data_IF_940936797610
#
_entry.id   IF_940936797610
#
_cell.length_a   1.000
_cell.length_b   1.000
_cell.length_c   1.000
_cell.angle_alpha   90.00
_cell.angle_beta   90.00
_cell.angle_gamma   90.00
#
_symmetry.space_group_name_H-M   'P 1'
#
loop_
_entity.id
_entity.type
_entity.pdbx_description
1 polymer ?
#
# COMPACT_ATOMS: atom_id res chain seq x y z
N UNK A 1 10.86 -33.00 -9.91
CA UNK A 1 9.61 -31.94 -9.84
C UNK A 1 10.54 -30.75 -10.48
N UNK A 2 10.59 -30.08 -11.77
CA UNK A 2 10.87 -28.73 -11.65
C UNK A 2 10.20 -28.26 -10.83
N UNK A 3 11.08 -26.51 -10.46
CA UNK A 3 10.94 -25.46 -9.84
C UNK A 3 9.76 -24.79 -10.74
N UNK A 4 8.45 -24.72 -10.05
CA UNK A 4 7.56 -23.84 -10.85
C UNK A 4 8.57 -21.96 -10.98
N UNK A 5 8.95 -21.66 -10.19
CA UNK A 5 9.77 -20.31 -10.00
C UNK A 5 11.81 -20.59 -10.04
N UNK A 6 12.13 -20.09 -11.52
CA UNK A 6 13.54 -20.07 -10.94
C UNK A 6 14.01 -18.94 -10.49
N UNK A 7 15.02 -19.38 -9.78
CA UNK A 7 15.99 -17.70 -8.70
C UNK A 7 15.65 -16.24 -9.92
N UNK A 8 16.14 -16.08 -11.46
CA UNK A 8 15.62 -15.19 -12.27
C UNK A 8 14.50 -14.47 -12.36
N UNK A 9 13.34 -15.94 -12.18
CA UNK A 9 12.02 -15.32 -12.35
C UNK A 9 11.41 -14.32 -11.10
N UNK A 10 12.11 -14.75 -9.76
CA UNK A 10 12.07 -14.46 -8.48
C UNK A 10 12.76 -12.92 -9.26
N UNK A 11 13.60 -13.08 -9.10
CA UNK A 11 14.46 -11.43 -9.02
C UNK A 11 13.76 -10.55 -10.33
N UNK A 12 13.20 -10.87 -11.50
CA UNK A 12 12.35 -10.27 -12.80
C UNK A 12 11.02 -9.83 -11.59
N UNK A 13 10.79 -10.38 -10.97
CA UNK A 13 9.65 -10.15 -10.06
C UNK A 13 9.76 -8.90 -8.70
N UNK A 14 11.06 -9.77 -8.08
CA UNK A 14 11.12 -8.30 -6.82
C UNK A 14 11.83 -7.11 -7.48
N UNK A 15 12.79 -6.59 -8.30
CA UNK A 15 13.06 -5.86 -8.16
C UNK A 15 12.54 -4.81 -9.21
N UNK A 16 11.78 -4.82 -10.59
CA UNK A 16 11.03 -4.04 -10.95
C UNK A 16 9.60 -3.84 -9.76
N UNK A 17 9.24 -4.53 -9.12
CA UNK A 17 8.23 -4.16 -7.87
C UNK A 17 8.98 -2.67 -6.52
N UNK A 18 10.20 -3.35 -6.51
CA UNK A 18 11.10 -2.78 -5.46
C UNK A 18 11.53 -1.21 -6.04
N UNK A 19 11.59 -0.93 -7.32
CA UNK A 19 12.15 0.28 -8.21
C UNK A 19 10.63 0.98 -7.94
N UNK A 20 9.50 -0.34 -8.46
CA UNK A 20 8.18 1.05 -8.73
C UNK A 20 7.87 1.60 -7.25
N UNK A 21 8.39 1.29 -6.26
CA UNK A 21 7.65 1.52 -4.79
C UNK A 21 9.04 2.69 -4.56
N UNK A 22 10.02 2.47 -4.57
CA UNK A 22 10.95 3.31 -4.65
C UNK A 22 10.70 4.94 -5.30
N UNK A 23 10.13 4.66 -6.51
CA UNK A 23 10.02 5.54 -7.31
C UNK A 23 8.74 6.49 -6.81
N UNK A 24 7.25 5.27 -6.45
CA UNK A 24 6.18 6.00 -5.88
C UNK A 24 6.54 7.43 -4.54
N UNK A 25 7.62 6.67 -3.61
CA UNK A 25 7.92 7.67 -3.06
C UNK A 25 8.81 8.64 -3.23
N UNK A 26 9.91 8.30 -3.70
CA UNK A 26 10.60 9.63 -4.44
C UNK A 26 9.50 10.88 -4.99
N UNK A 27 8.54 10.80 -5.76
CA UNK A 27 7.55 11.40 -6.62
C UNK A 27 7.01 12.16 -4.92
N UNK A 28 5.92 11.49 -4.30
CA UNK A 28 5.52 11.98 -3.34
C UNK A 28 6.12 12.91 -2.54
N UNK A 29 7.47 12.79 -2.25
CA UNK A 29 8.63 13.54 -1.78
C UNK A 29 8.44 15.16 -3.19
N UNK A 30 8.61 14.75 -4.08
CA UNK A 30 9.06 16.12 -5.49
C UNK A 30 7.78 16.68 -5.13
N UNK A 31 6.36 16.02 -5.02
CA UNK A 31 5.04 16.39 -5.34
C UNK A 31 4.92 17.90 -4.24
N UNK A 32 5.12 17.34 -2.66
CA UNK A 32 5.32 18.01 -1.49
C UNK A 32 6.71 19.30 -1.77
N UNK A 33 7.49 19.27 -2.44
CA UNK A 33 8.31 20.28 -2.16
C UNK A 33 7.83 21.17 -3.47
N UNK A 34 6.96 20.93 -5.01
CA UNK A 34 6.42 21.61 -5.94
C UNK A 34 5.50 22.48 -5.47
N UNK A 35 4.14 21.74 -4.60
CA UNK A 35 3.15 22.66 -4.08
C UNK A 35 3.83 23.53 -2.92
N UNK A 36 4.71 23.33 -2.30
CA UNK A 36 5.62 24.23 -1.11
C UNK A 36 5.51 25.61 -1.90
N UNK A 37 6.04 25.46 -3.50
CA UNK A 37 5.85 27.04 -4.01
C UNK A 37 4.87 27.75 -4.04
N UNK A 38 3.34 27.02 -4.12
CA UNK A 38 1.95 27.53 -4.37
C UNK A 38 1.34 28.28 -2.98
N UNK A 39 2.02 27.96 -1.86
CA UNK A 39 2.02 28.57 -0.49
C UNK A 39 1.30 27.67 0.72
N UNK A 40 1.31 28.33 1.83
CA UNK A 40 1.61 27.63 2.91
C UNK A 40 -0.30 26.50 3.21
N UNK A 41 -1.17 27.45 2.79
CA UNK A 41 -2.74 27.34 2.70
C UNK A 41 -2.46 26.02 1.83
N UNK A 42 -2.10 26.04 0.01
CA UNK A 42 -2.24 24.90 -0.61
C UNK A 42 -1.32 23.64 0.14
N UNK A 43 -0.36 23.76 0.80
CA UNK A 43 0.65 22.38 1.26
C UNK A 43 -0.41 22.15 2.52
N UNK A 44 -1.11 22.27 3.30
CA UNK A 44 -2.03 22.77 4.11
C UNK A 44 -2.74 21.64 3.80
N UNK A 45 -4.08 22.17 2.96
CA UNK A 45 -4.94 21.74 2.36
C UNK A 45 -4.54 20.15 1.02
N UNK A 46 -3.76 20.39 0.62
CA UNK A 46 -3.00 19.29 -0.30
C UNK A 46 -2.79 17.93 1.00
N UNK A 47 -2.11 18.25 1.51
CA UNK A 47 -1.94 17.54 2.87
C UNK A 47 -2.91 16.60 3.95
N UNK A 48 -4.01 17.24 3.69
CA UNK A 48 -5.28 17.13 4.64
C UNK A 48 -5.88 15.94 3.66
N UNK A 49 -5.80 16.16 2.55
CA UNK A 49 -7.00 15.76 1.26
C UNK A 49 -5.75 14.58 1.20
N UNK A 50 -4.62 14.13 0.69
CA UNK A 50 -3.98 13.34 1.00
C UNK A 50 -4.25 12.22 1.79
N UNK A 51 -4.04 12.50 3.38
CA UNK A 51 -4.38 11.77 4.32
C UNK A 51 -6.33 11.25 4.23
N UNK A 52 -7.07 12.07 3.58
CA UNK A 52 -8.50 11.37 3.47
C UNK A 52 -8.29 10.61 2.49
N UNK A 53 -7.59 10.90 1.05
CA UNK A 53 -7.37 10.12 -0.32
C UNK A 53 -6.83 8.49 0.28
N UNK A 54 -6.02 8.88 1.28
CA UNK A 54 -5.70 7.05 1.47
C UNK A 54 -6.41 6.30 1.91
N UNK A 55 -7.46 6.35 2.64
CA UNK A 55 -8.90 5.28 2.53
C UNK A 55 -9.26 4.98 1.43
N UNK A 56 -9.38 5.71 0.49
CA UNK A 56 -10.00 5.25 -0.70
C UNK A 56 -8.32 4.75 -1.56
N UNK A 57 -7.36 4.82 -1.28
CA UNK A 57 -5.90 4.32 -2.19
C UNK A 57 -6.26 2.69 -1.49
N UNK A 58 -6.12 2.68 -0.16
CA UNK A 58 -6.01 1.15 0.82
C UNK A 58 -7.27 0.59 0.05
N UNK A 59 -8.57 0.65 0.01
CA UNK A 59 -9.57 0.52 0.00
C UNK A 59 -9.40 -0.69 -2.04
N UNK A 60 -9.26 0.64 -2.80
CA UNK A 60 -9.02 0.19 -3.84
C UNK A 60 -7.78 -0.91 -4.14
N UNK A 61 -6.56 -1.09 -3.63
CA UNK A 61 -5.35 -1.95 -3.34
C UNK A 61 -6.28 -3.31 -2.10
N UNK A 62 -6.94 -3.11 -1.57
CA UNK A 62 -7.10 -4.32 -1.23
C UNK A 62 -7.88 -5.19 -1.61
N UNK A 63 -8.92 -4.16 -3.00
CA UNK A 63 -10.09 -4.84 -3.58
C UNK A 63 -8.66 -5.64 -4.82
N UNK A 64 -7.74 -5.02 -5.31
CA UNK A 64 -6.96 -5.55 -6.47
C UNK A 64 -6.05 -6.46 -5.65
N UNK A 65 -5.74 -6.57 -4.61
CA UNK A 65 -4.91 -7.68 -3.79
C UNK A 65 -6.33 -9.11 -3.68
N UNK A 66 -7.18 -9.10 -3.21
CA UNK A 66 -8.02 -10.06 -3.45
C UNK A 66 -8.56 -10.62 -4.55
N UNK A 67 -8.15 -9.36 -5.61
CA UNK A 67 -8.38 -10.21 -7.39
C UNK A 67 -7.40 -11.02 -7.52
N UNK A 68 -6.23 -10.69 -7.41
CA UNK A 68 -4.75 -10.82 -7.44
C UNK A 68 -4.24 -12.16 -7.17
N UNK A 69 -5.20 -12.77 -5.66
CA UNK A 69 -5.17 -14.27 -5.39
C UNK A 69 -5.91 -14.86 -6.03
N UNK A 70 -6.82 -14.79 -6.25
CA UNK A 70 -7.91 -15.83 -7.24
C UNK A 70 -7.21 -15.56 -8.73
N UNK A 71 -6.81 -14.60 -9.50
CA UNK A 71 -6.35 -14.44 -10.45
C UNK A 71 -4.93 -15.45 -10.44
N UNK A 72 -4.26 -15.39 -9.19
CA UNK A 72 -2.85 -16.23 -9.27
C UNK A 72 -3.14 -17.87 -9.23
N UNK A 73 -4.39 -18.05 -8.35
CA UNK A 73 -4.58 -19.26 -8.48
C UNK A 73 -5.00 -20.02 -9.56
N UNK A 74 -5.68 -19.40 -10.32
CA UNK A 74 -6.05 -20.19 -11.67
C UNK A 74 -5.07 -19.75 -12.59
N UNK A 75 -4.43 -19.40 -12.68
CA UNK A 75 -3.10 -19.62 -13.23
C UNK A 75 -2.47 -20.36 -12.88
N UNK A 76 -1.79 -20.58 -11.62
CA UNK A 76 -1.44 -22.13 -11.18
C UNK A 76 -1.99 -23.48 -11.43
N UNK A 77 -3.36 -23.19 -11.49
CA UNK A 77 -4.26 -24.66 -11.85
C UNK A 77 -3.87 -24.37 -13.69
N UNK A 78 -3.44 -23.46 -14.52
CA UNK A 78 -3.51 -23.32 -15.84
C UNK A 78 -4.68 -23.12 -16.50
N UNK A 79 -5.71 -22.47 -15.57
CA UNK A 79 -6.76 -22.32 -16.17
C UNK A 79 -6.92 -20.96 -16.79
N UNK A 80 -6.73 -20.89 -17.93
CA UNK A 80 -6.25 -19.04 -18.91
C UNK A 80 -7.35 -18.67 -18.82
N UNK A 81 -8.60 -19.75 -18.90
CA UNK A 81 -9.95 -18.74 -19.42
C UNK A 81 -10.74 -17.97 -18.02
N UNK A 82 -10.34 -18.95 -16.96
CA UNK A 82 -11.30 -18.28 -15.54
C UNK A 82 -10.03 -17.60 -14.83
N UNK A 83 -9.04 -17.92 -15.27
CA UNK A 83 -8.08 -16.45 -15.07
C UNK A 83 -8.74 -15.01 -15.20
N UNK A 84 -8.97 -15.21 -16.88
CA UNK A 84 -8.83 -13.90 -17.24
C UNK A 84 -10.39 -13.42 -16.91
N UNK A 85 -11.74 -14.50 -16.92
CA UNK A 85 -12.76 -14.17 -16.22
C UNK A 85 -12.70 -13.51 -14.88
N UNK A 86 -11.74 -13.92 -13.92
CA UNK A 86 -11.57 -13.52 -12.47
C UNK A 86 -10.93 -12.23 -12.62
N UNK A 87 -10.16 -11.89 -13.84
CA UNK A 87 -9.53 -10.43 -13.92
C UNK A 87 -10.36 -9.75 -14.33
N UNK A 88 -11.41 -10.09 -15.23
CA UNK A 88 -12.15 -9.12 -15.72
C UNK A 88 -13.10 -8.67 -14.83
N UNK A 89 -13.47 -9.61 -13.87
CA UNK A 89 -14.94 -9.48 -13.22
C UNK A 89 -14.05 -8.57 -11.59
N UNK A 90 -12.76 -8.41 -11.55
CA UNK A 90 -12.36 -7.87 -10.56
C UNK A 90 -12.20 -6.10 -11.19
N UNK A 91 -12.00 -6.06 -12.81
CA UNK A 91 -12.04 -5.01 -13.18
C UNK A 91 -13.31 -4.24 -13.05
N UNK A 92 -14.71 -4.72 -13.55
CA UNK A 92 -15.81 -4.47 -13.13
C UNK A 92 -16.01 -4.39 -11.86
N UNK A 93 -15.93 -4.97 -10.27
CA UNK A 93 -15.59 -4.55 -9.19
C UNK A 93 -14.85 -3.02 -9.08
N UNK A 94 -13.92 -2.87 -9.50
CA UNK A 94 -12.94 -1.67 -9.47
C UNK A 94 -13.63 -0.52 -9.79
N UNK A 95 -14.38 -0.70 -11.02
CA UNK A 95 -14.93 0.37 -11.62
C UNK A 95 -16.47 0.78 -10.68
N UNK A 96 -17.27 -0.28 -10.58
CA UNK A 96 -18.49 -0.04 -9.95
C UNK A 96 -18.28 0.43 -8.97
N UNK A 97 -17.35 0.22 -7.57
CA UNK A 97 -16.96 0.48 -6.71
C UNK A 97 -16.33 2.07 -6.61
N UNK A 98 -15.81 2.33 -7.08
CA UNK A 98 -14.74 3.59 -7.28
C UNK A 98 -15.47 4.44 -8.05
N UNK A 99 -16.37 4.57 -9.22
CA UNK A 99 -17.92 5.30 -9.67
C UNK A 99 -18.72 5.36 -8.23
N UNK A 100 -18.70 4.87 -7.58
CA UNK A 100 -20.13 4.98 -6.82
C UNK A 100 -19.24 5.84 -5.58
N UNK A 101 -17.88 5.57 -4.81
CA UNK A 101 -17.12 6.70 -3.93
C UNK A 101 -16.77 8.11 -5.00
N UNK A 102 -16.97 7.93 -6.08
CA UNK A 102 -16.29 9.01 -6.68
C UNK A 102 -17.33 10.30 -6.70
N UNK A 103 -18.74 9.41 -6.92
CA UNK A 103 -19.94 10.24 -7.03
C UNK A 103 -20.59 10.51 -5.76
N UNK A 104 -20.62 9.99 -4.89
CA UNK A 104 -20.53 10.36 -3.54
C UNK A 104 -19.30 11.57 -2.65
N UNK A 105 -18.11 11.35 -2.98
CA UNK A 105 -17.07 12.04 -2.90
C UNK A 105 -17.59 13.70 -3.84
N UNK A 106 -17.82 13.85 -4.96
CA UNK A 106 -18.20 15.00 -5.79
C UNK A 106 -19.18 15.37 -5.20
N UNK A 107 -20.58 14.89 -4.80
CA UNK A 107 -22.15 15.54 -4.23
C UNK A 107 -21.69 16.05 -3.08
N UNK A 108 -20.62 15.25 -1.90
CA UNK A 108 -20.94 15.50 -0.79
C UNK A 108 -19.43 16.02 -0.54
N UNK A 109 -18.48 16.65 -1.52
CA UNK A 109 -17.38 17.64 -1.22
C UNK A 109 -16.85 18.38 -0.27
N UNK A 110 -18.11 18.72 -0.45
CA UNK A 110 -17.78 20.33 0.54
C UNK A 110 -18.28 19.68 1.91
N UNK A 111 -19.42 19.23 2.38
CA UNK A 111 -19.78 18.54 3.38
C UNK A 111 -19.12 17.46 3.97
N UNK A 112 -18.17 16.94 3.21
CA UNK A 112 -17.02 15.84 3.82
C UNK A 112 -15.77 16.76 4.38
N UNK A 113 -15.46 17.49 3.71
CA UNK A 113 -14.10 18.65 3.93
C UNK A 113 -14.77 19.35 5.28
N UNK A 114 -15.71 19.85 5.28
CA UNK A 114 -16.29 20.61 6.70
C UNK A 114 -16.23 19.68 7.70
N UNK A 115 -17.42 18.42 7.55
CA UNK A 115 -17.10 17.78 8.38
C UNK A 115 -15.66 17.60 9.44
N UNK A 116 -14.57 16.65 8.50
CA UNK A 116 -13.46 16.40 8.66
C UNK A 116 -12.45 17.65 9.40
N UNK A 117 -12.76 18.47 8.63
CA UNK A 117 -11.41 19.98 8.70
C UNK A 117 -12.40 20.92 9.27
N UNK A 118 -13.50 21.11 9.52
CA UNK A 118 -14.52 22.27 9.79
C UNK A 118 -13.45 23.49 10.79
N UNK A 119 -12.71 22.94 11.16
CA UNK A 119 -11.95 24.20 12.28
C UNK A 119 -10.69 24.63 11.93
N UNK A 120 -10.12 24.35 10.10
CA UNK A 120 -8.90 25.04 9.18
C UNK A 120 -9.49 26.37 8.76
N UNK A 121 -8.58 27.15 8.52
CA UNK A 121 -8.93 28.38 7.87
C UNK A 121 -9.64 28.38 6.57
N UNK A 122 -10.06 29.20 5.97
CA UNK A 122 -11.01 28.92 4.80
C UNK A 122 -10.25 29.13 3.48
N UNK A 123 -9.01 29.75 3.36
CA UNK A 123 -8.35 29.89 2.34
C UNK A 123 -7.88 27.93 2.12
N UNK A 124 -7.58 27.29 3.25
CA UNK A 124 -7.06 26.09 3.27
C UNK A 124 -8.23 25.11 3.16
N UNK A 125 -9.58 25.66 3.70
CA UNK A 125 -10.78 24.68 3.31
C UNK A 125 -11.14 24.46 1.64
N UNK A 126 -10.94 26.36 1.46
CA UNK A 126 -10.88 25.81 -0.23
C UNK A 126 -10.07 25.08 -0.91
N UNK A 127 -8.66 25.24 -0.39
CA UNK A 127 -7.67 24.63 -1.02
C UNK A 127 -7.94 22.84 -1.66
N UNK A 128 -8.86 22.47 0.10
CA UNK A 128 -9.20 21.58 0.10
C UNK A 128 -10.23 20.59 -0.82
N UNK A 129 -11.45 21.55 -0.72
CA UNK A 129 -12.63 21.26 -1.36
C UNK A 129 -11.58 21.40 -2.89
N UNK A 130 -11.08 22.20 -3.17
CA UNK A 130 -10.59 22.14 -4.88
C UNK A 130 -9.84 20.54 -5.22
N UNK A 131 -9.04 20.48 -4.46
CA UNK A 131 -7.61 19.32 -4.50
C UNK A 131 -8.77 17.78 -4.39
N UNK A 132 -9.57 17.83 -3.28
CA UNK A 132 -10.41 17.42 -3.46
C UNK A 132 -11.23 16.42 -4.53
N UNK A 133 -12.20 17.59 -5.09
CA UNK A 133 -13.11 17.42 -6.42
C UNK A 133 -12.28 17.16 -7.27
N UNK A 134 -10.77 17.65 -7.57
CA UNK A 134 -9.83 16.79 -8.93
C UNK A 134 -9.65 15.54 -8.62
N UNK A 135 -9.39 15.22 -7.28
CA UNK A 135 -9.02 14.16 -7.00
C UNK A 135 -10.12 13.12 -7.00
N UNK A 136 -10.98 13.70 -6.97
CA UNK A 136 -12.18 12.21 -7.00
C UNK A 136 -12.80 12.04 -8.38
N UNK A 137 -12.37 13.01 -9.16
CA UNK A 137 -12.13 12.42 -11.03
C UNK A 137 -11.77 11.74 -10.95
N UNK A 138 -10.12 11.37 -10.21
CA UNK A 138 -9.39 9.87 -10.27
C UNK A 138 -9.23 8.74 -9.75
N UNK A 139 -10.50 8.73 -9.05
CA UNK A 139 -10.88 7.43 -8.40
C UNK A 139 -10.98 6.06 -8.92
N UNK A 140 -11.74 6.66 -10.35
CA UNK A 140 -12.10 5.23 -11.50
C UNK A 140 -10.87 5.06 -12.02
N UNK A 141 -10.06 6.19 -12.62
CA UNK A 141 -8.75 5.61 -13.10
C UNK A 141 -7.70 4.69 -12.70
N UNK A 142 -7.57 5.02 -10.61
CA UNK A 142 -6.76 4.80 -10.18
C UNK A 142 -7.04 3.28 -9.93
N UNK A 143 -8.52 2.71 -9.55
CA UNK A 143 -9.00 1.22 -9.07
C UNK A 143 -8.87 0.42 -10.58
N UNK A 144 -8.87 1.07 -12.01
CA UNK A 144 -8.54 0.44 -13.21
C UNK A 144 -7.20 0.27 -13.23
N UNK A 145 -6.46 1.08 -12.81
CA UNK A 145 -5.17 0.53 -12.78
C UNK A 145 -4.43 -0.32 -11.87
N UNK A 146 -4.90 -0.34 -10.94
CA UNK A 146 -4.78 -1.45 -9.73
C UNK A 146 -5.51 -3.05 -10.26
N UNK A 147 -6.09 -2.93 -10.67
CA UNK A 147 -6.79 -4.15 -11.15
C UNK A 147 -5.97 -4.88 -12.40
N UNK A 148 -5.85 -3.78 -13.59
CA UNK A 148 -4.70 -4.57 -14.33
C UNK A 148 -2.92 -4.43 -13.67
N UNK A 149 -2.72 -3.73 -13.07
CA UNK A 149 -1.33 -4.29 -12.12
C UNK A 149 -1.42 -5.18 -11.55
N UNK A 150 -2.55 -5.51 -10.97
CA UNK A 150 -3.06 -7.00 -9.91
C UNK A 150 -2.80 -8.37 -11.31
N UNK A 151 -3.41 -7.88 -12.21
CA UNK A 151 -3.41 -8.79 -13.72
C UNK A 151 -2.16 -9.41 -13.87
N UNK A 152 -1.07 -8.25 -14.12
CA UNK A 152 0.17 -8.32 -14.55
C UNK A 152 1.37 -8.58 -13.75
N UNK A 153 0.66 -8.46 -12.30
CA UNK A 153 1.67 -9.17 -11.18
C UNK A 153 1.27 -10.19 -11.36
N UNK A 154 0.01 -10.66 -11.25
CA UNK A 154 -0.53 -12.44 -10.96
C UNK A 154 0.14 -13.10 -12.15
N UNK A 155 0.29 -12.66 -13.30
CA UNK A 155 1.64 -13.73 -14.74
C UNK A 155 2.88 -13.10 -14.95
N UNK A 156 3.33 -12.46 -13.61
CA UNK A 156 5.06 -12.18 -13.37
C UNK A 156 5.67 -11.26 -14.24
N UNK A 157 4.74 -10.62 -14.94
CA UNK A 157 5.09 -9.25 -15.25
C UNK A 157 5.45 -7.79 -14.88
N UNK A 158 6.06 -8.18 -13.88
CA UNK A 158 6.19 -6.89 -13.16
C UNK A 158 6.98 -5.82 -13.79
N UNK A 159 7.55 -5.53 -14.68
CA UNK A 159 8.22 -4.52 -15.39
C UNK A 159 7.92 -3.78 -15.95
N UNK A 160 6.26 -4.44 -16.54
CA UNK A 160 5.45 -3.71 -17.41
C UNK A 160 4.39 -2.29 -16.25
N UNK A 161 4.29 -3.33 -15.32
CA UNK A 161 3.60 -1.62 -14.51
C UNK A 161 4.56 -0.79 -13.63
N UNK A 162 5.97 -1.22 -13.60
CA UNK A 162 7.10 -0.49 -13.18
C UNK A 162 7.21 0.57 -14.33
N UNK A 163 6.96 0.60 -15.95
CA UNK A 163 7.80 1.19 -16.49
C UNK A 163 6.59 2.17 -16.83
N UNK A 164 5.39 1.42 -16.45
CA UNK A 164 4.27 2.53 -16.82
C UNK A 164 3.84 3.16 -15.28
N UNK A 165 4.55 2.87 -14.48
CA UNK A 165 4.73 4.00 -12.61
C UNK A 165 5.30 4.70 -13.32
N UNK A 166 6.71 4.99 -14.04
CA UNK A 166 7.56 5.71 -14.77
C UNK A 166 7.32 6.93 -15.40
N UNK A 167 6.31 6.03 -16.29
CA UNK A 167 5.86 7.15 -17.52
C UNK A 167 4.65 7.95 -16.53
N UNK A 168 4.15 7.58 -15.88
CA UNK A 168 2.45 8.39 -15.06
C UNK A 168 3.73 9.39 -14.22
N UNK A 169 4.56 8.72 -13.24
CA UNK A 169 5.41 9.99 -12.60
C UNK A 169 5.84 10.86 -13.29
N UNK A 170 6.41 10.63 -14.79
CA UNK A 170 6.95 11.57 -15.38
C UNK A 170 6.25 12.09 -15.74
N UNK A 171 4.77 12.01 -16.14
CA UNK A 171 3.99 12.61 -16.55
C UNK A 171 3.43 13.70 -14.89
N UNK A 172 3.23 13.40 -14.32
CA UNK A 172 2.55 13.37 -13.16
C UNK A 172 3.90 15.51 -12.73
N UNK A 173 5.31 14.98 -12.82
CA UNK A 173 5.72 15.76 -12.43
C UNK A 173 6.14 17.06 -13.16
N UNK A 174 6.76 16.66 -14.72
CA UNK A 174 6.46 17.44 -15.37
C UNK A 174 5.22 18.23 -15.57
N UNK A 175 4.17 17.88 -15.42
CA UNK A 175 2.94 18.29 -15.36
C UNK A 175 2.45 19.56 -14.12
N UNK A 176 3.24 18.69 -13.04
CA UNK A 176 3.19 19.57 -11.84
C UNK A 176 4.16 21.23 -11.96
N UNK A 177 5.55 20.67 -12.14
CA UNK A 177 6.23 21.37 -12.88
C UNK A 177 5.65 22.92 -13.73
N UNK A 178 5.22 22.69 -14.53
CA UNK A 178 4.49 23.14 -15.86
C UNK A 178 3.38 23.88 -15.04
N UNK A 179 2.06 23.56 -13.87
CA UNK A 179 0.91 24.15 -13.82
C UNK A 179 1.08 24.91 -12.56
N UNK A 180 2.56 24.80 -11.85
CA UNK A 180 2.90 25.84 -10.73
C UNK A 180 3.78 26.74 -11.30
N UNK A 181 4.73 26.36 -12.12
CA UNK A 181 5.86 27.58 -12.08
C UNK A 181 5.65 28.21 -13.85
N UNK A 182 4.68 27.70 -14.36
CA UNK A 182 4.22 28.26 -15.99
C UNK A 182 3.09 28.86 -16.09
N UNK A 183 2.05 28.02 -15.72
CA UNK A 183 0.58 28.22 -15.76
C UNK A 183 0.36 29.31 -13.81
N UNK A 184 1.18 28.98 -13.52
CA UNK A 184 0.48 29.27 -12.23
C UNK A 184 -1.01 29.37 -11.04
N UNK A 185 -1.32 28.26 -11.59
CA UNK A 185 -2.72 27.73 -11.60
C UNK A 185 -3.16 27.57 -10.01
N UNK A 186 -2.04 27.55 -9.15
CA UNK A 186 -2.22 27.44 -7.84
C UNK A 186 -2.46 25.82 -7.57
N UNK A 187 -3.81 25.44 -6.66
CA UNK A 187 -3.69 24.39 -6.38
C UNK A 187 -4.29 23.51 -7.26
N UNK A 188 -5.14 23.44 -8.38
CA UNK A 188 -5.19 22.67 -9.14
C UNK A 188 -3.94 22.36 -10.27
N UNK A 189 -3.14 23.29 -10.36
CA UNK A 189 -1.60 23.09 -11.26
C UNK A 189 -0.95 21.61 -10.89
N UNK A 190 -1.74 21.36 -9.51
CA UNK A 190 -0.43 19.93 -8.90
C UNK A 190 -1.98 18.96 -8.85
N UNK A 191 -2.79 19.09 -9.06
CA UNK A 191 -4.28 18.37 -9.21
C UNK A 191 -4.79 17.39 -10.33
N UNK A 192 -4.54 18.44 -11.04
CA UNK A 192 -4.98 18.27 -12.51
C UNK A 192 -3.77 17.31 -13.11
N UNK A 193 -2.35 17.41 -13.43
CA UNK A 193 -1.40 16.43 -13.58
C UNK A 193 -1.56 15.20 -13.05
N UNK A 194 -1.67 15.34 -11.52
CA UNK A 194 -1.93 13.90 -10.82
C UNK A 194 -3.10 13.21 -11.68
N UNK A 195 -4.46 14.10 -11.88
CA UNK A 195 -5.24 13.44 -12.92
C UNK A 195 -5.40 12.91 -13.83
N UNK A 196 -4.11 13.46 -14.89
CA UNK A 196 -4.12 13.00 -16.39
C UNK A 196 -3.01 12.36 -16.09
N UNK A 197 -2.21 11.92 -15.13
CA UNK A 197 -1.17 10.61 -15.07
C UNK A 197 -1.89 9.94 -14.70
N UNK A 198 -2.53 9.19 -13.76
CA UNK A 198 -3.82 8.39 -13.19
C UNK A 198 -4.72 7.81 -14.66
N UNK A 199 -5.46 9.07 -15.42
CA UNK A 199 -6.19 8.50 -16.92
C UNK A 199 -5.03 7.98 -17.67
N UNK A 200 -3.78 8.48 -17.65
CA UNK A 200 -2.85 7.84 -18.77
C UNK A 200 -2.74 6.50 -18.76
N UNK A 201 -2.44 6.18 -16.42
CA UNK A 201 -1.69 4.77 -16.77
C UNK A 201 -3.35 4.02 -16.77
N UNK A 202 -4.09 3.87 -16.58
CA UNK A 202 -5.81 3.46 -16.88
C UNK A 202 -5.77 2.36 -18.23
N UNK A 203 -5.63 3.86 -18.83
CA UNK A 203 -5.88 3.87 -20.40
C UNK A 203 -4.77 2.61 -20.56
N UNK A 204 -3.77 3.32 -20.16
CA UNK A 204 -2.34 2.19 -20.90
C UNK A 204 -2.59 0.64 -20.51
N UNK A 205 -2.88 0.39 -19.48
CA UNK A 205 -2.56 -1.03 -18.75
C UNK A 205 -4.08 -1.21 -19.33
N UNK A 206 -5.55 -0.96 -19.25
CA UNK A 206 -6.52 -1.62 -19.87
C UNK A 206 -6.06 -1.97 -21.46
N UNK A 207 -5.44 -1.43 -21.96
CA UNK A 207 -5.32 -1.81 -23.32
C UNK A 207 -4.58 -2.93 -23.41
N UNK A 208 -3.04 -2.63 -22.57
CA UNK A 208 -2.51 -3.77 -22.36
C UNK A 208 -3.06 -5.03 -21.65
N UNK A 209 -3.81 -5.25 -21.23
CA UNK A 209 -4.70 -6.10 -20.14
C UNK A 209 -5.56 -6.33 -21.68
N UNK A 210 -5.76 -6.04 -22.69
CA UNK A 210 -6.77 -6.93 -23.31
C UNK A 210 -5.79 -7.39 -24.37
N UNK A 211 -4.57 -7.45 -24.61
CA UNK A 211 -3.49 -7.83 -25.86
C UNK A 211 -3.38 -9.05 -25.55
N UNK A 212 -3.80 -10.22 -26.42
CA UNK A 212 -3.64 -11.57 -27.09
C UNK A 212 -2.02 -12.10 -26.92
N UNK A 213 -1.42 -11.10 -26.83
CA UNK A 213 0.01 -11.95 -26.17
C UNK A 213 0.34 -12.08 -25.17
N UNK A 214 -0.52 -11.44 -24.08
CA UNK A 214 -0.29 -11.95 -22.74
C UNK A 214 -1.00 -13.47 -22.50
N UNK A 215 -0.49 -14.15 -21.36
CA UNK A 215 -0.74 -15.33 -21.31
C UNK A 215 -1.90 -15.59 -20.73
N UNK A 216 -2.66 -14.29 -19.86
CA UNK A 216 -4.01 -13.99 -19.46
C UNK A 216 -4.46 -12.71 -19.90
N UNK A 217 -5.65 -12.51 -20.32
CA UNK A 217 -6.53 -11.20 -20.62
C UNK A 217 -7.70 -10.97 -20.30
N UNK A 218 -8.14 -9.84 -20.11
CA UNK A 218 -9.17 -9.45 -20.11
C UNK A 218 -10.18 -10.08 -21.21
N UNK A 219 -11.51 -10.55 -20.65
CA UNK A 219 -12.24 -11.20 -21.63
C UNK A 219 -13.65 -10.17 -21.50
N UNK A 220 -14.28 -9.96 -22.87
CA UNK A 220 -14.82 -8.73 -22.63
C UNK A 220 -16.32 -9.08 -22.26
N UNK A 221 -16.49 -10.28 -22.59
CA UNK A 221 -17.74 -11.14 -22.26
C UNK A 221 -18.11 -10.96 -20.36
N UNK A 222 -16.95 -11.00 -19.92
CA UNK A 222 -16.64 -11.61 -18.40
C UNK A 222 -16.82 -9.69 -17.74
N UNK A 223 -16.65 -8.46 -18.62
CA UNK A 223 -16.53 -7.05 -18.00
C UNK A 223 -18.24 -6.86 -17.88
N UNK A 224 -18.94 -7.27 -19.10
CA UNK A 224 -20.35 -6.41 -19.11
C UNK A 224 -21.33 -7.67 -18.53
N UNK A 225 -21.17 -8.70 -17.93
CA UNK A 225 -21.62 -9.62 -16.89
C UNK A 225 -20.99 -9.97 -15.58
N UNK A 226 -21.86 -9.77 -14.75
CA UNK A 226 -21.50 -9.30 -13.02
C UNK A 226 -21.95 -10.93 -12.71
N UNK A 227 -20.75 -11.53 -12.54
CA UNK A 227 -20.83 -13.25 -11.89
C UNK A 227 -20.97 -12.71 -10.37
N UNK A 228 -22.08 -13.33 -9.40
CA UNK A 228 -21.80 -13.22 -8.11
C UNK A 228 -21.14 -14.76 -7.47
N UNK A 229 -20.50 -15.43 -7.89
CA UNK A 229 -19.82 -16.15 -7.47
C UNK A 229 -18.28 -16.01 -7.50
N UNK A 230 -17.74 -14.76 -8.61
CA UNK A 230 -16.59 -14.31 -8.47
C UNK A 230 -16.37 -13.22 -7.84
N UNK A 231 -17.48 -12.35 -6.95
CA UNK A 231 -17.81 -11.22 -7.23
C UNK A 231 -17.41 -11.53 -5.54
N UNK A 232 -17.94 -12.88 -5.23
CA UNK A 232 -18.15 -12.92 -3.51
C UNK A 232 -16.58 -14.05 -3.60
N UNK A 233 -16.23 -14.69 -4.01
CA UNK A 233 -15.21 -14.76 -3.88
C UNK A 233 -13.37 -14.05 -3.97
N UNK A 234 -13.97 -13.17 -4.22
CA UNK A 234 -12.69 -11.59 -5.10
C UNK A 234 -13.13 -10.93 -3.11
N UNK A 235 -14.61 -10.87 -3.01
CA UNK A 235 -14.80 -9.77 -2.02
C UNK A 235 -14.62 -10.58 -0.75
N UNK A 236 -14.58 -11.82 -0.74
CA UNK A 236 -14.02 -12.53 0.72
C UNK A 236 -12.72 -12.55 1.26
N UNK A 237 -11.89 -12.16 0.54
CA UNK A 237 -10.36 -11.61 0.33
C UNK A 237 -10.22 -9.60 0.79
N UNK A 238 -11.03 -9.31 -0.13
CA UNK A 238 -10.26 -8.36 -0.22
C UNK A 238 -11.38 -7.57 0.89
N UNK A 239 -12.59 -8.00 1.38
CA UNK A 239 -13.07 -7.07 2.58
C UNK A 239 -12.04 -7.13 3.73
N UNK A 240 -11.70 -8.52 4.45
CA UNK A 240 -11.18 -8.62 5.27
C UNK A 240 -9.79 -7.39 5.15
N UNK A 241 -9.10 -7.99 4.21
CA UNK A 241 -7.94 -6.75 4.00
C UNK A 241 -8.47 -5.48 3.77
N UNK A 242 -9.73 -4.87 3.43
CA UNK A 242 -9.90 -3.57 3.30
C UNK A 242 -10.42 -3.10 5.03
N UNK A 243 -10.95 -4.06 5.92
CA UNK A 243 -10.97 -3.91 7.56
C UNK A 243 -10.02 -3.47 8.37
N UNK A 244 -8.91 -4.26 7.90
CA UNK A 244 -7.47 -4.47 8.46
C UNK A 244 -7.01 -2.73 8.08
N UNK A 245 -6.55 -3.06 6.94
CA UNK A 245 -6.26 -1.17 6.52
C UNK A 245 -7.49 -0.10 7.08
N UNK A 246 -8.29 -0.24 7.43
CA UNK A 246 -9.22 0.58 7.80
C UNK A 246 -9.12 0.68 9.51
N UNK A 247 -8.64 0.01 9.85
CA UNK A 247 -9.03 -0.08 11.28
C UNK A 247 -7.57 0.56 11.48
N UNK A 248 -6.49 0.01 10.56
CA UNK A 248 -4.91 0.61 11.38
C UNK A 248 -5.38 1.87 11.01
N UNK A 249 -5.59 2.53 10.00
CA UNK A 249 -5.56 4.23 9.41
C UNK A 249 -6.15 4.72 11.03
N UNK A 250 -7.44 4.29 11.65
CA UNK A 250 -8.28 4.43 12.59
C UNK A 250 -7.07 5.15 14.04
N UNK A 251 -6.04 3.52 14.06
CA UNK A 251 -5.71 3.53 14.74
C UNK A 251 -4.55 4.39 15.05
N UNK A 252 -3.64 4.60 13.69
CA UNK A 252 -2.76 5.50 13.32
C UNK A 252 -3.37 7.19 13.91
N UNK A 253 -4.44 7.61 13.34
CA UNK A 253 -5.15 8.35 14.15
C UNK A 253 -5.17 8.64 15.45
N UNK A 254 -5.85 7.89 16.04
CA UNK A 254 -5.68 8.06 17.73
C UNK A 254 -4.69 8.12 17.80
N UNK A 255 -3.32 7.59 18.04
CA UNK A 255 -2.17 7.37 18.16
C UNK A 255 -1.69 8.80 17.97
N UNK A 256 -2.11 9.37 16.87
CA UNK A 256 -1.39 10.97 16.21
C UNK A 256 -1.92 11.78 17.21
N UNK A 257 -3.37 11.43 18.15
CA UNK A 257 -3.78 12.33 19.20
C UNK A 257 -2.81 12.21 20.30
N UNK A 258 -2.54 11.34 20.95
CA UNK A 258 -1.41 10.80 22.21
C UNK A 258 0.07 11.33 21.45
N UNK A 259 0.31 11.36 20.41
CA UNK A 259 1.68 12.19 20.10
C UNK A 259 1.21 13.86 20.28
N UNK A 260 0.08 14.45 20.00
CA UNK A 260 -0.24 15.68 20.48
C UNK A 260 0.19 16.03 21.69
N UNK A 261 0.03 14.88 23.05
CA UNK A 261 0.03 15.63 24.42
C UNK A 261 1.33 16.15 24.86
N UNK A 262 2.66 15.64 23.65
CA UNK A 262 4.13 15.73 24.46
C UNK A 262 4.55 16.58 23.87
N UNK A 263 5.43 17.09 23.83
CA UNK A 263 6.33 18.12 23.97
C UNK A 263 6.74 18.92 22.42
N UNK A 264 6.86 19.95 21.80
CA UNK A 264 6.75 20.17 20.50
C UNK A 264 8.09 19.58 19.86
N UNK A 265 9.47 19.00 20.78
CA UNK A 265 10.22 18.47 20.17
C UNK A 265 10.45 17.02 19.80
N UNK A 266 9.58 16.56 20.70
CA UNK A 266 8.75 14.99 20.56
C UNK A 266 7.91 14.77 19.22
N UNK A 267 6.78 15.56 18.86
CA UNK A 267 6.06 15.66 18.20
C UNK A 267 6.78 16.10 16.47
N UNK A 268 8.07 16.58 16.55
CA UNK A 268 8.94 16.78 15.65
C UNK A 268 9.82 16.06 15.02
N UNK A 269 9.85 15.15 16.98
CA UNK A 269 11.33 13.97 16.05
C UNK A 269 10.43 12.75 16.00
N UNK A 270 9.10 12.89 16.09
CA UNK A 270 8.35 11.12 15.39
C UNK A 270 7.46 11.79 14.16
N UNK A 271 7.18 12.96 13.78
CA UNK A 271 6.91 13.50 12.25
C UNK A 271 8.15 13.10 11.39
N UNK A 272 9.89 13.25 11.73
CA UNK A 272 10.32 13.04 11.03
C UNK A 272 10.70 11.42 10.90
N UNK A 273 10.97 11.02 11.91
CA UNK A 273 11.11 9.50 12.22
C UNK A 273 9.80 8.61 11.28
N UNK A 274 8.56 9.27 11.32
CA UNK A 274 7.53 8.31 10.16
C UNK A 274 7.56 8.90 8.92
N UNK A 275 8.44 9.85 8.55
CA UNK A 275 8.60 9.67 6.79
C UNK A 275 9.82 8.98 6.82
N UNK A 276 10.49 8.88 7.08
CA UNK A 276 12.10 8.41 7.60
C UNK A 276 11.85 6.46 7.48
N UNK A 277 10.69 6.20 8.25
CA UNK A 277 10.01 4.55 8.47
C UNK A 277 9.67 4.14 7.03
N UNK A 278 8.73 5.45 6.46
CA UNK A 278 8.07 5.23 4.97
C UNK A 278 8.85 4.62 4.25
N UNK A 279 9.94 5.30 4.21
CA UNK A 279 11.13 5.04 3.47
C UNK A 279 11.30 3.39 3.28
N UNK A 280 11.68 3.65 4.81
CA UNK A 280 11.82 1.73 5.01
C UNK A 280 11.81 0.69 5.12
N UNK A 281 10.10 0.93 5.08
CA UNK A 281 9.54 0.08 4.85
C UNK A 281 8.81 -0.51 3.47
N UNK A 282 9.32 0.09 2.27
CA UNK A 282 9.30 -0.01 0.70
C UNK A 282 9.96 -1.69 0.88
N UNK A 283 10.12 -2.17 1.66
CA UNK A 283 10.87 -3.94 1.30
C UNK A 283 9.27 -4.64 1.80
N UNK A 284 9.06 -4.64 2.11
CA UNK A 284 7.74 -4.61 3.07
C UNK A 284 6.32 -4.78 1.74
N UNK A 285 6.55 -3.51 1.13
CA UNK A 285 5.06 -2.81 0.47
C UNK A 285 5.56 -3.84 -1.02
N UNK A 286 6.99 -3.56 -1.88
CA UNK A 286 7.32 -4.47 -2.76
C UNK A 286 7.07 -6.11 -2.52
N UNK A 287 7.44 -6.40 -1.54
CA UNK A 287 7.62 -8.20 -1.56
C UNK A 287 6.21 -8.92 -1.26
N UNK A 288 5.08 -7.98 -0.25
CA UNK A 288 4.20 -8.55 -0.52
C UNK A 288 3.18 -8.87 -1.63
N UNK A 289 2.99 -8.52 -2.77
CA UNK A 289 2.64 -8.82 -3.94
C UNK A 289 3.13 -10.20 -4.51
N UNK A 290 4.82 -10.49 -4.28
CA UNK A 290 5.64 -10.93 -4.52
C UNK A 290 4.94 -12.47 -4.27
N UNK A 291 5.05 -12.34 -2.60
CA UNK A 291 4.37 -13.59 -2.16
C UNK A 291 2.93 -14.03 -2.47
N UNK A 292 1.90 -12.60 -3.09
CA UNK A 292 0.45 -13.10 -3.35
C UNK A 292 0.70 -13.99 -4.68
N UNK A 293 1.71 -13.66 -5.33
CA UNK A 293 1.84 -14.14 -6.63
C UNK A 293 2.74 -15.42 -7.13
N UNK A 294 3.18 -15.27 -6.34
CA UNK A 294 4.57 -16.90 -6.33
C UNK A 294 3.42 -18.19 -5.37
N UNK A 295 3.04 -17.40 -3.72
CA UNK A 295 2.07 -18.97 -3.07
C UNK A 295 0.97 -19.14 -4.09
N UNK A 296 0.29 -18.02 -4.50
CA UNK A 296 -1.40 -18.08 -5.21
C UNK A 296 -0.99 -18.98 -6.24
N UNK A 297 0.16 -19.01 -7.08
CA UNK A 297 0.06 -20.17 -8.20
C UNK A 297 0.45 -21.20 -7.84
N UNK A 298 1.45 -21.54 -6.72
CA UNK A 298 1.85 -22.63 -5.93
C UNK A 298 0.24 -23.34 -5.36
N UNK A 299 -0.45 -22.79 -4.71
CA UNK A 299 -1.92 -23.27 -4.34
C UNK A 299 -2.77 -23.57 -5.18
N UNK A 300 -3.28 -22.70 -6.41
CA UNK A 300 -3.69 -23.01 -7.10
C UNK A 300 -3.27 -24.71 -8.21
N UNK A 301 -2.18 -24.59 -8.20
CA UNK A 301 -1.44 -25.95 -9.07
C UNK A 301 -1.74 -26.79 -7.77
N UNK A 302 -2.28 -26.91 -6.55
CA UNK A 302 -2.26 -27.86 -5.65
C UNK A 302 -0.80 -28.46 -5.06
N UNK A 303 0.02 -27.42 -5.49
CA UNK A 303 1.57 -28.41 -4.85
C UNK A 303 1.93 -27.42 -3.18
N UNK A 304 1.67 -28.22 -2.50
CA UNK A 304 1.88 -27.30 -1.19
C UNK A 304 3.14 -27.60 -0.53
N UNK A 305 3.99 -28.33 -1.47
CA UNK A 305 5.08 -28.57 -1.56
C UNK A 305 5.81 -27.61 -1.75
N UNK A 306 5.88 -26.87 -2.79
CA UNK A 306 6.05 -26.00 -3.22
C UNK A 306 5.79 -24.53 -2.88
N UNK A 307 4.52 -24.51 -2.71
CA UNK A 307 3.87 -23.56 -1.64
C UNK A 307 5.10 -22.84 -0.57
N UNK A 308 5.26 -24.08 0.18
CA UNK A 308 6.22 -24.26 1.68
C UNK A 308 7.70 -23.91 0.88
N UNK A 309 8.34 -24.87 0.16
CA UNK A 309 9.47 -24.23 -0.04
C UNK A 309 9.93 -22.57 -0.12
N UNK A 310 8.69 -22.12 -1.19
CA UNK A 310 8.99 -20.62 -1.90
C UNK A 310 8.25 -19.64 -0.72
N UNK A 311 7.70 -19.83 0.41
CA UNK A 311 7.42 -19.34 1.62
C UNK A 311 8.59 -19.53 2.53
N UNK A 312 9.50 -20.41 2.70
CA UNK A 312 11.19 -20.04 3.41
C UNK A 312 11.95 -19.65 2.52
N UNK A 313 11.88 -19.71 1.27
CA UNK A 313 12.91 -19.08 0.38
C UNK A 313 12.57 -17.34 0.35
N UNK A 314 11.14 -17.01 0.32
CA UNK A 314 10.98 -15.41 0.22
C UNK A 314 11.43 -15.05 1.50
N UNK A 315 10.50 -15.88 2.34
CA UNK A 315 11.21 -14.75 3.27
C UNK A 315 12.31 -14.75 3.62
N UNK A 316 13.44 -15.47 3.46
CA UNK A 316 14.80 -15.64 3.58
C UNK A 316 15.40 -14.15 2.79
N UNK A 317 14.76 -13.76 1.22
CA UNK A 317 14.79 -13.20 0.87
C UNK A 317 14.46 -11.57 1.04
N UNK A 318 13.17 -11.77 1.61
CA UNK A 318 13.02 -10.49 1.85
C UNK A 318 13.37 -10.09 3.64
N UNK A 319 14.14 -11.07 3.98
CA UNK A 319 15.02 -10.57 5.38
C UNK A 319 15.90 -10.03 5.13
N UNK A 320 16.88 -10.48 3.75
CA UNK A 320 17.83 -10.31 3.54
C UNK A 320 17.91 -9.23 3.04
N UNK A 321 16.96 -8.41 1.70
CA UNK A 321 16.68 -7.24 1.59
C UNK A 321 16.50 -6.16 2.21
N UNK A 322 15.58 -6.70 3.65
CA UNK A 322 15.01 -6.06 4.16
C UNK A 322 16.42 -5.23 5.53
N UNK A 323 16.81 -6.20 5.97
CA UNK A 323 18.28 -5.37 6.94
C UNK A 323 19.09 -5.13 6.09
N UNK A 324 19.46 -5.26 5.00
CA UNK A 324 20.23 -4.38 3.90
C UNK A 324 19.57 -3.14 3.70
N UNK A 325 18.34 -2.80 3.26
CA UNK A 325 17.71 -1.70 2.76
C UNK A 325 17.59 -0.95 4.42
N UNK A 326 17.24 -1.03 5.54
CA UNK A 326 17.09 -1.26 6.65
C UNK A 326 18.16 -0.34 6.88
N UNK A 327 19.38 -1.06 6.83
CA UNK A 327 20.72 -0.51 7.27
C UNK A 327 21.16 0.70 6.53
N UNK A 328 21.30 0.70 5.08
CA UNK A 328 21.20 1.92 4.70
C UNK A 328 20.17 2.75 4.44
N UNK A 329 18.92 2.69 5.09
CA UNK A 329 18.13 3.70 5.13
C UNK A 329 18.62 4.39 6.62
N UNK A 330 19.47 3.82 7.39
CA UNK A 330 19.68 4.43 8.59
C UNK A 330 21.27 4.71 8.57
N UNK A 331 22.15 4.39 8.04
CA UNK A 331 23.09 5.17 7.58
C UNK A 331 22.91 6.46 6.75
N UNK A 332 22.06 6.53 6.11
CA UNK A 332 21.73 7.87 5.30
C UNK A 332 21.00 8.93 6.19
N UNK A 333 20.10 8.48 7.36
CA UNK A 333 19.50 9.49 8.08
C UNK A 333 20.27 10.69 8.98
N UNK A 334 21.21 10.58 9.56
CA UNK A 334 22.41 11.90 9.56
C UNK A 334 22.55 12.44 8.93
N UNK A 335 22.95 12.35 7.82
CA UNK A 335 22.84 13.08 6.65
C UNK A 335 21.44 14.00 6.23
N UNK A 336 20.50 12.84 6.12
CA UNK A 336 19.36 13.75 5.71
C UNK A 336 18.83 14.78 6.75
N UNK A 337 19.29 14.06 8.24
CA UNK A 337 18.61 15.13 9.28
C UNK A 337 19.87 16.54 9.27
N UNK A 338 20.64 16.51 8.45
CA UNK A 338 21.44 17.77 8.31
C UNK A 338 20.77 18.82 8.13
N UNK A 339 19.37 18.71 6.96
CA UNK A 339 18.55 19.21 6.33
C UNK A 339 17.60 19.72 7.43
N UNK A 340 17.29 19.59 7.83
CA UNK A 340 16.57 19.87 9.33
C UNK A 340 16.48 20.89 9.84
N UNK A 341 16.15 21.83 10.49
CA UNK A 341 16.46 23.34 11.13
C UNK A 341 15.94 22.86 12.29
N UNK A 342 16.42 22.12 13.56
CA UNK A 342 15.73 21.31 14.69
C UNK A 342 16.69 20.99 15.20
N UNK A 343 16.58 20.86 16.54
CA UNK A 343 16.90 21.20 17.90
C UNK A 343 17.86 19.72 18.14
N UNK A 344 19.44 20.22 18.23
CA UNK A 344 19.79 18.81 18.83
C UNK A 344 19.31 17.65 19.58
N UNK A 345 18.50 17.87 20.23
CA UNK A 345 17.50 17.14 20.69
C UNK A 345 16.42 16.45 19.83
N UNK A 346 15.80 17.07 19.43
CA UNK A 346 14.85 16.55 18.26
C UNK A 346 15.77 15.70 17.07
N UNK A 347 17.01 15.81 17.08
CA UNK A 347 17.88 14.85 16.21
C UNK A 347 18.07 14.14 16.69
N UNK A 348 19.06 14.27 17.86
CA UNK A 348 19.09 12.93 18.95
C UNK A 348 17.35 11.99 19.28
N UNK A 349 16.92 12.18 19.23
CA UNK A 349 15.34 11.73 19.31
C UNK A 349 14.85 10.94 17.63
N UNK A 350 15.28 11.47 17.21
CA UNK A 350 14.93 11.06 15.77
C UNK A 350 15.60 10.11 15.32
N UNK A 351 17.21 10.02 15.80
CA UNK A 351 17.83 8.84 15.08
C UNK A 351 17.31 7.60 16.33
N UNK A 352 17.50 7.57 17.33
CA UNK A 352 16.79 6.49 18.36
C UNK A 352 15.34 6.01 17.69
N UNK A 353 14.15 7.19 16.95
CA UNK A 353 13.38 6.61 16.99
C UNK A 353 13.49 5.65 15.68
N UNK A 354 14.53 6.29 14.66
CA UNK A 354 14.09 5.62 13.84
C UNK A 354 15.46 4.40 13.48
N UNK A 355 15.95 4.56 14.58
CA UNK A 355 17.14 3.28 15.01
C UNK A 355 16.09 2.10 15.35
N UNK A 356 15.12 2.56 16.19
CA UNK A 356 14.43 1.44 16.34
C UNK A 356 13.44 0.94 15.78
N UNK A 357 12.83 1.59 14.69
CA UNK A 357 12.20 1.47 13.70
C UNK A 357 12.88 0.64 12.88
N UNK A 358 13.50 0.91 12.39
CA UNK A 358 14.79 -0.18 11.24
C UNK A 358 14.91 -1.46 11.46
N UNK A 359 15.46 -1.74 12.71
CA UNK A 359 15.74 -2.96 13.17
C UNK A 359 14.60 -3.84 13.21
N UNK A 360 13.33 -3.22 14.05
CA UNK A 360 12.24 -4.10 13.79
C UNK A 360 11.40 -3.87 12.39
N UNK A 361 11.74 -3.16 11.58
CA UNK A 361 11.31 -3.38 10.33
C UNK A 361 11.80 -4.36 9.61
N UNK A 362 13.41 -4.00 9.65
CA UNK A 362 14.15 -5.29 8.97
C UNK A 362 13.81 -6.73 8.90
N UNK A 363 13.55 -7.07 10.42
CA UNK A 363 13.44 -8.70 11.05
C UNK A 363 12.15 -8.73 10.74
N UNK A 364 11.00 -7.81 12.12
CA UNK A 364 9.28 -8.35 12.06
C UNK A 364 8.70 -8.08 11.52
N UNK A 365 8.86 -7.04 10.62
CA UNK A 365 7.57 -6.22 9.65
C UNK A 365 8.00 -7.34 8.61
N UNK A 366 9.34 -8.33 8.19
CA UNK A 366 9.23 -8.98 7.15
C UNK A 366 8.16 -10.54 7.14
N UNK A 367 8.26 -10.60 8.21
CA UNK A 367 7.21 -11.34 8.94
C UNK A 367 5.55 -11.23 9.30
N UNK A 368 5.56 -10.02 9.78
CA UNK A 368 4.70 -9.43 10.08
C UNK A 368 3.08 -8.82 8.31
N UNK A 369 4.22 -8.51 7.63
CA UNK A 369 3.68 -8.18 6.13
C UNK A 369 3.57 -9.26 5.39
N UNK A 370 4.91 -9.38 4.42
CA UNK A 370 4.64 -10.33 3.24
C UNK A 370 4.18 -12.05 3.63
N UNK A 371 4.73 -12.38 5.10
CA UNK A 371 4.29 -13.76 4.80
C UNK A 371 2.96 -13.64 5.34
N UNK A 372 2.38 -12.58 5.89
CA UNK A 372 1.07 -12.63 6.37
C UNK A 372 -0.24 -12.28 5.00
N UNK A 373 0.87 -12.11 3.37
CA UNK A 373 0.40 -11.94 2.37
C UNK A 373 -0.03 -13.21 2.02
N UNK A 374 1.30 -13.81 1.86
CA UNK A 374 1.20 -15.24 1.32
C UNK A 374 0.34 -15.65 2.21
N UNK A 375 -0.35 -16.00 3.48
CA UNK A 375 -0.72 -16.88 4.05
C UNK A 375 -2.36 -16.20 3.48
N UNK A 376 -2.83 -15.22 3.39
CA UNK A 376 -4.17 -14.64 2.53
C UNK A 376 -4.10 -15.14 1.27
N UNK A 377 -2.87 -15.13 0.47
CA UNK A 377 -3.01 -16.03 -0.78
C UNK A 377 -3.22 -17.58 -0.82
N UNK A 378 -3.26 -18.40 0.25
CA UNK A 378 -3.34 -19.84 0.37
C UNK A 378 -5.05 -19.59 0.61
N UNK A 379 -5.47 -18.57 1.28
CA UNK A 379 -7.03 -18.49 1.66
C UNK A 379 -7.13 -18.67 3.09
N UNK A 380 -6.24 -18.06 3.70
CA UNK A 380 -6.69 -18.28 5.59
C UNK A 380 -6.59 -16.55 5.84
N UNK A 381 -7.61 -16.06 4.89
CA UNK A 381 -7.81 -14.97 5.50
C UNK A 381 -8.62 -13.78 6.72
N UNK A 382 -9.18 -14.88 7.33
CA UNK A 382 -9.97 -14.74 8.25
C UNK A 382 -9.06 -15.00 10.20
N UNK A 383 -8.23 -15.90 9.56
CA UNK A 383 -7.12 -15.47 10.99
C UNK A 383 -6.09 -14.39 10.67
N UNK A 384 -5.64 -14.01 9.67
CA UNK A 384 -4.81 -12.79 8.94
C UNK A 384 -5.25 -12.07 10.32
N UNK A 385 -6.87 -11.66 9.06
CA UNK A 385 -7.05 -10.48 9.44
C UNK A 385 -7.33 -10.40 11.34
N UNK A 386 -8.03 -11.55 11.70
CA UNK A 386 -8.21 -11.84 13.00
C UNK A 386 -7.01 -11.52 14.09
N UNK A 387 -5.80 -11.60 13.52
CA UNK A 387 -4.39 -11.34 14.17
C UNK A 387 -4.02 -9.58 13.94
N UNK A 388 -4.32 -9.54 12.97
CA UNK A 388 -4.27 -8.22 12.35
C UNK A 388 -4.41 -6.96 13.59
N UNK A 389 -5.74 -7.57 13.63
CA UNK A 389 -6.92 -6.21 14.24
C UNK A 389 -6.52 -6.67 15.74
N UNK A 390 -6.24 -8.12 16.34
CA UNK A 390 -6.26 -8.11 17.57
C UNK A 390 -4.67 -7.26 17.71
N UNK A 391 -3.57 -7.31 17.09
CA UNK A 391 -2.63 -6.66 17.24
C UNK A 391 -2.41 -5.55 17.21
N UNK A 392 -2.85 -5.11 16.40
CA UNK A 392 -3.38 -3.40 16.10
C UNK A 392 -3.93 -2.59 16.97
N UNK A 393 -4.76 -3.04 17.29
CA UNK A 393 -5.93 -2.55 18.82
C UNK A 393 -5.16 -2.69 20.25
N UNK A 394 -5.62 -4.52 20.50
CA UNK A 394 -4.81 -5.25 21.92
C UNK A 394 -3.53 -4.87 22.07
N UNK A 395 -2.56 -5.11 20.97
CA UNK A 395 -0.91 -4.64 21.28
C UNK A 395 -0.44 -3.51 20.97
N UNK A 396 -0.73 -2.50 19.92
CA UNK A 396 -0.30 -0.98 19.24
C UNK A 396 -1.16 -0.21 20.03
N UNK A 397 -2.00 0.03 20.03
CA UNK A 397 -2.95 0.80 20.58
C UNK A 397 -2.84 0.79 22.17
N UNK A 398 -3.32 0.09 22.59
CA UNK A 398 -2.79 -0.23 24.49
C UNK A 398 -1.90 -0.10 24.61
N UNK A 399 -0.54 -0.73 24.49
CA UNK A 399 0.84 -0.38 24.70
C UNK A 399 1.11 0.56 24.74
N UNK A 400 0.64 1.24 23.65
CA UNK A 400 1.18 3.03 23.10
C UNK A 400 0.92 3.67 24.34
N UNK A 401 -0.51 3.52 24.73
CA UNK A 401 -0.75 4.71 25.80
C UNK A 401 -0.01 4.01 26.91
N UNK A 402 0.04 2.82 27.51
CA UNK A 402 0.74 2.07 28.76
C UNK A 402 2.12 2.84 28.44
N UNK A 403 3.11 2.64 27.37
CA UNK A 403 4.41 2.90 27.41
C UNK A 403 4.69 4.65 27.55
N UNK A 404 3.48 5.17 26.12
CA UNK A 404 3.91 6.54 26.37
C UNK A 404 3.82 7.72 27.47
N UNK A 405 1.97 7.13 28.25
CA UNK A 405 1.67 8.12 28.90
C UNK A 405 2.23 7.21 30.30
N UNK A 406 1.69 5.79 30.92
CA UNK A 406 2.28 5.30 32.01
C UNK A 406 3.32 5.77 32.38
N UNK A 407 3.99 4.75 31.69
CA UNK A 407 5.61 5.10 31.80
C UNK A 407 6.43 6.05 31.62
N UNK A 408 5.66 7.55 30.98
CA UNK A 408 6.47 8.75 30.18
C UNK A 408 7.23 8.08 29.77
N UNK A 409 7.41 7.36 28.57
CA UNK A 409 8.48 7.52 27.85
C UNK A 409 8.14 8.01 26.46
N UNK A 410 6.94 8.76 26.26
CA UNK A 410 6.78 9.76 25.10
C UNK A 410 6.41 8.83 24.02
N UNK A 411 7.09 9.32 23.04
CA UNK A 411 6.88 8.94 21.62
C UNK A 411 7.93 7.47 20.92
N UNK A 412 8.47 7.54 22.29
CA UNK A 412 9.27 6.39 22.30
C UNK A 412 8.60 5.17 22.19
N UNK A 413 7.94 5.44 24.03
CA UNK A 413 6.77 4.43 24.05
C UNK A 413 5.65 4.07 22.77
N UNK A 414 5.24 4.83 21.91
CA UNK A 414 4.46 4.13 20.76
C UNK A 414 5.07 3.76 19.47
N UNK A 415 6.27 4.07 19.59
CA UNK A 415 7.05 3.29 18.72
C UNK A 415 7.90 2.01 19.34
N UNK A 416 7.91 1.69 20.69
CA UNK A 416 7.82 0.93 21.12
C UNK A 416 6.83 -0.16 20.92
N UNK A 417 5.20 -0.10 21.28
CA UNK A 417 4.79 -0.59 20.97
C UNK A 417 4.20 -0.93 19.61
N UNK A 418 4.91 -0.22 18.46
CA UNK A 418 4.39 -0.32 17.28
C UNK A 418 5.35 -1.63 16.82
N UNK A 419 7.10 -1.20 17.30
CA UNK A 419 7.58 -2.80 17.13
C UNK A 419 7.06 -3.75 17.60
N UNK A 420 6.53 -4.40 18.47
CA UNK A 420 6.08 -4.73 20.02
C UNK A 420 4.68 -6.20 19.00
N UNK A 421 3.56 -4.93 17.84
CA UNK A 421 2.75 -5.34 17.15
C UNK A 421 3.84 -5.97 16.08
N UNK A 422 4.42 -5.35 15.47
CA UNK A 422 5.19 -6.52 14.20
C UNK A 422 5.84 -7.60 14.70
N UNK A 423 6.20 -7.64 16.09
CA UNK A 423 6.90 -8.81 16.56
C UNK A 423 5.66 -10.17 17.19
N UNK A 424 4.87 -9.21 17.48
CA UNK A 424 3.59 -10.73 17.79
C UNK A 424 3.00 -11.07 17.03
N UNK A 425 3.06 -10.34 15.83
CA UNK A 425 2.14 -10.58 14.75
C UNK A 425 3.17 -11.40 13.99
N UNK A 426 4.13 -11.09 13.64
CA UNK A 426 5.21 -12.30 12.86
C UNK A 426 5.29 -13.50 13.26
N UNK A 427 5.69 -13.57 14.66
CA UNK A 427 5.61 -14.49 15.55
C UNK A 427 4.22 -15.57 15.33
N UNK A 428 3.19 -15.01 15.07
CA UNK A 428 1.83 -15.59 15.43
C UNK A 428 1.85 -16.42 13.83
N UNK A 429 2.15 -15.41 13.06
CA UNK A 429 2.12 -15.43 11.48
C UNK A 429 2.99 -16.96 11.31
N UNK A 430 4.16 -17.04 11.80
CA UNK A 430 5.10 -17.47 11.28
C UNK A 430 4.77 -19.27 12.16
N UNK A 431 4.25 -18.89 13.37
CA UNK A 431 3.79 -20.28 14.28
C UNK A 431 2.54 -21.26 13.07
N UNK A 432 1.73 -19.86 12.69
CA UNK A 432 0.61 -20.68 11.74
C UNK A 432 1.29 -21.04 10.57
N UNK A 433 2.63 -20.76 9.72
CA UNK A 433 2.95 -21.23 8.73
C UNK A 433 3.39 -22.54 9.45
N UNK A 434 4.21 -22.64 10.39
CA UNK A 434 4.93 -23.81 11.03
C UNK A 434 3.60 -25.05 10.98
N UNK A 435 2.49 -24.53 11.74
CA UNK A 435 1.49 -25.48 11.74
C UNK A 435 1.20 -26.37 10.61
N UNK A 436 0.86 -25.43 9.15
CA UNK A 436 0.79 -26.13 8.02
C UNK A 436 -1.21 -26.31 8.15
N UNK A 437 -1.93 -25.64 8.54
CA UNK A 437 -3.10 -25.67 8.16
C UNK A 437 -3.59 -24.45 7.14
N UNK A 438 -2.48 -23.91 7.11
CA UNK A 438 -2.52 -23.04 5.37
C UNK A 438 -3.16 -23.82 4.40
N UNK A 439 -2.33 -25.05 4.25
CA UNK A 439 -2.74 -26.33 3.17
C UNK A 439 -3.82 -26.29 2.72
N UNK A 440 -4.92 -26.98 4.03
CA UNK A 440 -6.04 -26.80 3.72
C UNK A 440 -7.16 -25.94 3.05
N UNK A 441 -6.74 -24.77 3.19
CA UNK A 441 -7.49 -24.01 2.56
C UNK A 441 -7.41 -23.97 1.07
N UNK A 442 -8.66 -23.70 0.57
CA UNK A 442 -8.77 -23.42 -1.22
C UNK A 442 -9.79 -22.29 -1.54
N UNK A 443 -9.58 -21.24 -1.94
CA UNK A 443 -9.73 -20.07 -2.73
C UNK A 443 -10.74 -20.49 -3.84
N UNK A 444 -10.31 -21.05 -5.11
CA UNK A 444 -10.94 -21.38 -6.17
C UNK A 444 -11.70 -22.94 -5.74
N UNK A 445 -12.72 -23.20 -6.75
CA UNK A 445 -13.63 -24.54 -6.20
C UNK A 445 -13.26 -24.83 -7.55
N UNK A 446 -13.22 -26.19 -7.73
CA UNK A 446 -13.28 -27.39 -9.18
C UNK A 446 -14.02 -26.83 -10.08
#
# INVERSE_FOLDING_TARGET
MGFMFTNQDLKKLIVPLFLEQLLVALVGIADVFVIGFVGEAAVSGVSLVNAFNMIFINLFTALASGGAVVISQYIGKKDKEQAGAAASQLLTASVLLSVVISVVVLVANEQLMRLMFGKVEDDVMAACVTYLRISAYSYPAMAIYNAGAALYRSFGKTSTTMYLSIASNVINVVGNCIGVFALHTGVPGVAVPSLIARIFSAAVITVLCFSKRNPVQYLKEWIFKVDLSFQKTILSIAVPNGIESGIFQLVKVALSSVVALFGTYQIAANGIAQSIWSMAALTSSALSPVFITVIGQCMGAGDTDQAEYYFRKLIKITLIIGVAWNALVFAVTPFVLSFYAVSEETKRLTLWLVLLHNIFNGIALCYAGPLGSGLRATGDVKFTMGISLFTTIGVRLIFSVIFAIWMNMGVMGIALAMCLDWSVRGIIFWWRFKQGKWKTFQVIHE
#
